data_IF_838132834645
#
_entry.id   IF_838132834645
#
_cell.length_a   1.000
_cell.length_b   1.000
_cell.length_c   1.000
_cell.angle_alpha   90.00
_cell.angle_beta   90.00
_cell.angle_gamma   90.00
#
_symmetry.space_group_name_H-M   'P 1'
#
loop_
_entity.id
_entity.type
_entity.pdbx_description
1 polymer ?
#
# COMPACT_ATOMS: atom_id res chain seq x y z
N UNK A 1 29.61 -44.66 -27.39
CA UNK A 1 29.70 -43.99 -26.54
C UNK A 1 29.83 -42.42 -27.33
N UNK A 2 28.89 -41.69 -26.74
CA UNK A 2 29.40 -40.39 -26.89
C UNK A 2 29.14 -39.26 -25.63
N UNK A 3 30.29 -38.84 -25.23
CA UNK A 3 30.81 -38.34 -23.66
C UNK A 3 29.74 -37.14 -23.73
N UNK A 4 29.21 -37.14 -22.72
CA UNK A 4 28.64 -35.87 -22.28
C UNK A 4 29.23 -34.76 -22.12
N UNK A 5 29.36 -34.04 -22.66
CA UNK A 5 30.28 -32.29 -22.82
C UNK A 5 29.04 -31.69 -21.77
N UNK A 6 29.87 -31.41 -20.55
CA UNK A 6 29.34 -30.84 -19.51
C UNK A 6 28.84 -29.24 -19.91
N UNK A 7 27.37 -29.31 -20.74
CA UNK A 7 27.88 -27.45 -20.67
C UNK A 7 27.75 -26.85 -19.54
N UNK A 8 28.83 -26.77 -19.24
CA UNK A 8 29.05 -25.43 -18.41
C UNK A 8 28.56 -24.09 -18.49
N UNK A 9 27.82 -23.54 -17.68
CA UNK A 9 26.47 -22.37 -17.79
C UNK A 9 28.01 -21.05 -18.16
N UNK A 10 27.67 -20.03 -19.21
CA UNK A 10 27.97 -18.55 -19.46
C UNK A 10 28.69 -18.25 -18.22
N UNK A 11 29.77 -18.12 -18.08
CA UNK A 11 29.89 -16.78 -16.80
C UNK A 11 29.28 -15.64 -16.82
N UNK A 12 29.04 -15.28 -15.89
CA UNK A 12 27.29 -14.50 -15.20
C UNK A 12 26.15 -15.21 -14.84
N UNK A 13 26.17 -16.46 -14.80
CA UNK A 13 24.69 -17.07 -14.53
C UNK A 13 24.66 -18.55 -13.39
N UNK A 14 23.46 -18.44 -12.91
CA UNK A 14 23.35 -19.20 -12.37
C UNK A 14 22.42 -20.42 -12.62
N UNK A 15 22.92 -21.75 -12.57
CA UNK A 15 22.63 -22.67 -12.85
C UNK A 15 21.86 -23.53 -11.61
N UNK A 16 20.50 -23.86 -11.70
CA UNK A 16 19.36 -24.70 -11.10
C UNK A 16 20.06 -25.87 -11.06
N UNK A 17 19.15 -26.48 -9.60
CA UNK A 17 19.73 -27.65 -8.93
C UNK A 17 19.54 -28.94 -9.70
N UNK A 18 18.24 -28.89 -9.90
CA UNK A 18 17.30 -29.98 -10.77
C UNK A 18 17.62 -29.71 -12.58
N UNK A 19 17.59 -28.88 -12.85
CA UNK A 19 17.31 -28.56 -14.02
C UNK A 19 19.20 -28.52 -14.81
N UNK A 20 19.31 -28.72 -16.15
CA UNK A 20 20.21 -27.96 -17.12
C UNK A 20 20.43 -26.41 -17.51
N UNK A 21 19.10 -26.19 -16.48
CA UNK A 21 18.56 -24.99 -17.41
C UNK A 21 19.87 -23.60 -16.22
N UNK A 22 19.93 -22.66 -17.01
CA UNK A 22 20.82 -21.55 -16.35
C UNK A 22 20.00 -20.35 -16.82
N UNK A 23 20.02 -19.66 -15.84
CA UNK A 23 19.43 -18.11 -15.46
C UNK A 23 20.07 -16.86 -15.62
N UNK A 24 19.86 -16.03 -15.55
CA UNK A 24 20.80 -14.75 -15.30
C UNK A 24 21.16 -14.74 -13.75
N UNK A 25 22.09 -14.07 -13.38
CA UNK A 25 22.71 -14.62 -12.30
C UNK A 25 21.98 -12.95 -11.16
N UNK A 26 21.00 -12.26 -12.36
CA UNK A 26 19.85 -10.99 -12.07
C UNK A 26 19.09 -11.74 -11.39
N UNK A 27 18.46 -12.64 -12.29
CA UNK A 27 17.37 -13.81 -11.46
C UNK A 27 17.15 -14.29 -10.55
N UNK A 28 18.52 -14.76 -9.67
CA UNK A 28 18.72 -15.51 -8.70
C UNK A 28 18.11 -14.31 -7.29
N UNK A 29 17.63 -14.92 -7.10
CA UNK A 29 16.88 -14.28 -5.36
C UNK A 29 15.87 -13.19 -5.76
N UNK A 30 15.09 -12.98 -7.05
CA UNK A 30 14.17 -11.71 -7.38
C UNK A 30 12.76 -12.00 -7.01
N UNK A 31 12.55 -13.01 -6.51
CA UNK A 31 10.91 -13.58 -5.72
C UNK A 31 10.26 -13.62 -6.68
N UNK A 32 10.72 -14.46 -7.80
CA UNK A 32 10.40 -15.26 -8.97
C UNK A 32 10.81 -16.61 -9.08
N UNK A 33 9.97 -17.84 -9.15
CA UNK A 33 10.46 -18.94 -9.79
C UNK A 33 10.87 -19.09 -11.06
N UNK A 34 12.25 -18.68 -11.24
CA UNK A 34 12.99 -19.11 -12.53
C UNK A 34 13.18 -20.63 -12.96
N UNK A 35 13.61 -21.08 -12.10
CA UNK A 35 14.03 -22.40 -11.68
C UNK A 35 12.82 -23.45 -11.66
N UNK A 36 12.70 -24.88 -12.58
CA UNK A 36 11.84 -25.63 -11.79
C UNK A 36 11.47 -26.03 -10.64
N UNK A 37 12.62 -26.16 -9.86
CA UNK A 37 12.92 -26.52 -8.24
C UNK A 37 13.30 -25.66 -7.45
N UNK A 38 12.57 -24.67 -7.69
CA UNK A 38 12.71 -22.80 -7.61
C UNK A 38 14.28 -22.66 -6.32
N UNK A 39 15.38 -23.56 -7.33
CA UNK A 39 16.44 -23.50 -6.49
C UNK A 39 16.79 -22.20 -6.84
N UNK A 40 16.76 -21.25 -7.50
CA UNK A 40 17.23 -19.96 -7.49
C UNK A 40 16.49 -19.11 -6.65
N UNK A 41 15.50 -19.05 -5.67
CA UNK A 41 15.27 -18.55 -4.63
C UNK A 41 15.96 -19.39 -3.17
N UNK A 42 16.15 -20.41 -3.20
CA UNK A 42 16.72 -21.01 -2.37
C UNK A 42 18.17 -20.49 -1.52
N UNK A 43 17.95 -20.15 -0.08
CA UNK A 43 19.38 -19.71 0.56
C UNK A 43 19.40 -18.73 0.42
N UNK A 44 18.64 -17.43 0.07
CA UNK A 44 18.50 -15.86 -0.61
C UNK A 44 18.42 -15.17 0.80
N UNK A 45 19.76 -14.34 0.78
CA UNK A 45 19.21 -13.38 2.12
C UNK A 45 17.62 -12.90 1.78
N UNK A 46 17.06 -13.02 3.26
CA UNK A 46 15.46 -12.35 2.71
C UNK A 46 15.71 -10.68 2.60
N UNK A 47 15.31 -9.85 1.54
CA UNK A 47 15.25 -8.37 1.62
C UNK A 47 14.90 -8.03 2.77
N UNK A 48 14.97 -7.12 3.46
CA UNK A 48 15.04 -6.81 4.45
C UNK A 48 13.78 -5.38 4.27
N UNK A 49 13.41 -5.39 3.40
CA UNK A 49 12.37 -4.71 2.95
C UNK A 49 11.12 -5.82 2.53
N UNK A 50 10.34 -5.99 3.14
CA UNK A 50 9.03 -6.68 2.76
C UNK A 50 7.19 -6.00 2.88
N UNK A 51 6.34 -6.84 2.56
CA UNK A 51 5.04 -6.72 2.88
C UNK A 51 5.39 -6.36 4.42
N UNK A 52 4.76 -5.35 4.89
CA UNK A 52 5.24 -5.03 6.53
C UNK A 52 5.77 -4.55 7.19
N UNK A 53 6.99 -4.65 6.26
CA UNK A 53 8.46 -3.84 7.21
C UNK A 53 8.26 -2.34 7.67
N UNK A 54 7.72 -1.54 6.56
CA UNK A 54 7.59 0.18 6.77
C UNK A 54 6.13 0.20 6.37
N UNK A 55 5.83 1.14 7.28
CA UNK A 55 4.50 1.38 6.81
C UNK A 55 4.29 1.97 4.85
N UNK A 56 5.64 2.53 4.71
CA UNK A 56 5.21 3.48 2.94
C UNK A 56 6.49 3.07 2.61
N UNK A 57 7.83 3.35 2.84
CA UNK A 57 8.54 3.32 2.40
C UNK A 57 9.91 2.83 2.88
N UNK A 58 10.13 1.69 2.46
CA UNK A 58 11.64 1.18 2.95
C UNK A 58 12.34 0.95 2.29
N UNK A 59 14.06 1.61 2.49
CA UNK A 59 15.23 1.98 2.04
C UNK A 59 16.04 0.47 2.89
N UNK A 60 16.31 -0.24 1.34
CA UNK A 60 17.54 -1.54 2.28
C UNK A 60 18.99 -0.63 2.10
N UNK A 61 19.69 -1.49 3.18
CA UNK A 61 21.02 -0.67 3.62
C UNK A 61 21.84 -2.04 3.77
N UNK A 62 23.18 -1.85 3.34
CA UNK A 62 23.74 -3.31 3.99
C UNK A 62 23.43 -3.59 5.02
N UNK A 63 22.89 -4.89 5.12
CA UNK A 63 22.77 -5.40 6.81
C UNK A 63 21.75 -4.66 7.35
N UNK A 64 20.95 -3.85 6.97
CA UNK A 64 19.99 -3.36 8.02
C UNK A 64 18.84 -3.09 7.19
N UNK A 65 17.85 -2.31 7.43
CA UNK A 65 16.91 -1.12 6.70
C UNK A 65 16.42 -0.15 7.33
N UNK A 66 15.70 0.82 6.97
CA UNK A 66 15.37 2.23 7.13
C UNK A 66 13.95 2.60 6.61
N UNK A 67 13.18 2.56 7.41
CA UNK A 67 11.79 3.58 7.12
C UNK A 67 12.02 5.12 6.57
N UNK A 68 11.22 5.48 5.72
CA UNK A 68 10.89 6.80 5.57
C UNK A 68 9.30 6.88 4.84
N UNK A 69 8.92 8.24 5.44
CA UNK A 69 7.68 8.63 5.01
C UNK A 69 8.03 9.51 3.86
N UNK A 70 6.05 9.58 3.30
CA UNK A 70 6.24 10.32 1.73
C UNK A 70 6.03 12.10 2.31
N UNK A 71 6.07 12.62 1.41
CA UNK A 71 5.56 13.81 1.82
C UNK A 71 4.27 14.35 2.66
N UNK A 72 4.05 14.69 3.52
CA UNK A 72 2.72 15.38 4.24
C UNK A 72 3.27 14.29 5.31
N UNK A 73 4.10 13.27 5.66
CA UNK A 73 3.77 12.30 6.71
C UNK A 73 5.05 12.78 7.96
N UNK A 74 5.10 12.30 8.63
CA UNK A 74 5.93 12.92 9.91
C UNK A 74 6.61 11.00 10.14
N UNK A 75 7.76 10.39 10.93
CA UNK A 75 7.64 8.81 11.74
C UNK A 75 7.31 9.54 13.12
N UNK A 76 6.80 8.33 13.49
CA UNK A 76 6.62 8.27 15.00
C UNK A 76 8.12 8.56 16.10
N UNK A 77 7.84 8.68 16.83
CA UNK A 77 8.96 8.44 18.19
C UNK A 77 10.00 7.20 18.12
N UNK A 78 9.44 6.33 17.45
CA UNK A 78 10.45 4.98 17.49
C UNK A 78 11.18 5.13 16.51
N UNK A 79 12.04 3.75 16.43
CA UNK A 79 12.99 3.79 15.46
C UNK A 79 12.31 2.54 14.39
N UNK A 80 12.15 3.20 12.91
CA UNK A 80 11.42 2.24 12.00
C UNK A 80 10.03 2.67 12.03
N UNK A 81 9.66 3.47 13.24
CA UNK A 81 7.80 4.24 13.59
C UNK A 81 7.22 4.40 12.29
N UNK A 82 5.59 3.97 12.67
CA UNK A 82 4.77 3.79 11.35
C UNK A 82 4.70 5.63 10.92
N UNK A 83 4.81 5.91 9.95
CA UNK A 83 4.28 7.36 9.08
C UNK A 83 2.96 7.68 9.60
N UNK A 84 2.86 9.00 10.55
CA UNK A 84 1.52 9.49 10.72
C UNK A 84 1.53 10.67 9.49
N UNK A 85 0.40 10.81 9.52
CA UNK A 85 -0.40 12.44 8.31
C UNK A 85 0.31 13.37 9.29
N UNK A 86 0.65 14.13 8.85
CA UNK A 86 1.30 16.09 9.44
C UNK A 86 -0.22 16.54 9.66
N UNK A 87 -1.07 16.67 8.53
CA UNK A 87 -2.50 17.24 8.76
C UNK A 87 -3.13 16.91 9.63
N UNK A 88 -4.48 17.72 10.00
CA UNK A 88 -5.16 17.86 10.85
C UNK A 88 -6.03 16.28 11.59
N UNK A 89 -6.29 16.36 12.57
CA UNK A 89 -6.85 15.11 12.83
C UNK A 89 -8.02 14.52 12.20
N UNK A 90 -7.78 13.29 11.60
CA UNK A 90 -8.14 12.34 10.26
C UNK A 90 -10.12 12.90 11.12
N UNK A 91 -10.78 13.02 9.86
CA UNK A 91 -12.47 12.75 10.24
C UNK A 91 -12.95 11.36 9.64
N UNK A 92 -13.42 10.65 10.49
CA UNK A 92 -14.11 9.50 9.89
C UNK A 92 -15.53 10.36 9.36
N UNK A 93 -16.04 10.20 7.79
CA UNK A 93 -16.93 10.60 7.59
C UNK A 93 -18.07 9.22 7.23
N UNK A 94 -19.17 9.06 7.49
CA UNK A 94 -19.88 8.05 7.68
C UNK A 94 -21.43 8.77 6.81
N UNK A 95 -21.27 8.20 6.19
CA UNK A 95 -23.32 8.01 5.64
C UNK A 95 -24.22 6.75 5.90
N UNK A 96 -25.29 7.28 6.91
CA UNK A 96 -26.65 6.43 7.23
C UNK A 96 -27.56 6.33 5.79
N UNK A 97 -28.37 5.97 5.71
CA UNK A 97 -29.81 6.35 4.89
C UNK A 97 -30.28 7.39 4.48
N UNK A 98 -30.22 7.98 5.57
CA UNK A 98 -30.61 9.95 4.88
C UNK A 98 -30.02 11.04 5.64
N UNK A 99 -28.72 10.57 6.49
CA UNK A 99 -27.79 11.34 6.98
C UNK A 99 -26.42 11.13 6.90
N UNK A 100 -25.24 12.14 7.40
CA UNK A 100 -23.98 11.64 7.74
C UNK A 100 -23.87 12.44 8.78
N UNK A 101 -22.93 10.97 9.49
CA UNK A 101 -22.57 11.01 10.83
C UNK A 101 -20.73 10.86 10.54
N UNK A 102 -20.02 11.74 11.75
CA UNK A 102 -18.59 12.39 11.63
C UNK A 102 -17.92 11.91 12.69
N UNK A 103 -16.84 11.62 13.00
CA UNK A 103 -16.31 11.44 13.87
C UNK A 103 -14.89 11.80 14.35
N UNK A 104 -14.50 12.57 14.79
CA UNK A 104 -12.86 13.06 14.65
C UNK A 104 -11.89 11.79 15.43
N UNK A 105 -10.78 12.00 14.35
CA UNK A 105 -9.99 10.57 15.37
C UNK A 105 -9.49 11.33 16.80
N UNK A 106 -9.00 10.35 17.77
CA UNK A 106 -8.50 10.32 19.09
C UNK A 106 -10.02 11.41 20.09
N UNK A 107 -11.25 11.38 19.39
CA UNK A 107 -12.43 12.39 19.72
C UNK A 107 -13.46 11.53 20.59
N UNK A 108 -14.26 11.69 21.70
CA UNK A 108 -15.90 11.48 20.94
C UNK A 108 -16.81 12.35 20.94
N UNK A 109 -16.11 13.03 20.12
CA UNK A 109 -17.01 14.37 19.56
C UNK A 109 -17.46 13.93 18.25
N UNK A 110 -18.95 13.69 18.33
CA UNK A 110 -19.78 13.18 17.38
C UNK A 110 -20.38 14.49 16.20
N UNK A 111 -19.74 14.65 14.96
CA UNK A 111 -21.00 15.70 14.32
C UNK A 111 -21.76 14.61 13.54
N UNK A 112 -23.08 15.46 13.11
CA UNK A 112 -24.19 15.01 12.72
C UNK A 112 -24.54 16.27 11.23
N UNK A 113 -24.41 15.63 9.81
CA UNK A 113 -25.15 16.42 9.04
C UNK A 113 -26.81 15.81 8.41
N UNK A 114 -27.22 16.65 8.58
CA UNK A 114 -28.64 16.48 8.39
C UNK A 114 -28.92 17.07 6.76
N UNK A 115 -29.49 16.03 6.06
CA UNK A 115 -30.01 15.87 4.73
C UNK A 115 -30.91 16.13 4.22
N UNK A 116 -31.47 16.56 3.29
CA UNK A 116 -33.45 16.02 2.68
C UNK A 116 -33.33 14.69 1.84
N UNK A 117 -31.97 14.08 1.89
CA UNK A 117 -32.26 12.64 0.81
C UNK A 117 -32.51 11.60 1.92
N UNK A 118 -33.44 10.59 0.86
CA UNK A 118 -34.19 9.91 1.55
C UNK A 118 -33.19 8.33 1.65
N UNK A 119 -32.51 8.24 0.55
CA UNK A 119 -31.87 6.77 0.42
C UNK A 119 -30.31 7.31 0.19
N UNK A 120 -29.44 7.44 0.84
CA UNK A 120 -27.97 8.00 0.40
C UNK A 120 -27.62 6.43 0.06
N UNK A 121 -26.86 6.30 -0.96
CA UNK A 121 -25.84 4.84 -1.40
C UNK A 121 -24.48 5.13 -1.13
N UNK A 122 -23.37 6.26 -1.97
CA UNK A 122 -22.33 6.55 -1.80
C UNK A 122 -22.17 7.96 -2.06
N UNK A 123 -21.38 8.22 -1.91
CA UNK A 123 -20.72 9.86 -1.52
C UNK A 123 -18.75 10.28 -1.35
N UNK A 124 -18.94 11.35 -1.80
CA UNK A 124 -17.17 11.40 -2.09
C UNK A 124 -16.86 13.07 -1.84
N UNK A 125 -15.82 13.22 -1.53
CA UNK A 125 -15.75 14.67 -0.77
C UNK A 125 -14.59 15.11 -2.29
N UNK A 126 -14.49 16.45 -2.45
CA UNK A 126 -13.96 17.56 -2.59
C UNK A 126 -12.62 17.99 -1.51
N UNK A 127 -11.78 17.90 -1.36
CA UNK A 127 -10.82 18.99 0.00
C UNK A 127 -10.19 20.16 -1.12
N UNK A 128 -10.23 21.30 -0.64
CA UNK A 128 -9.26 22.48 -1.45
C UNK A 128 -8.52 23.50 0.37
N UNK A 129 -7.77 23.83 0.00
CA UNK A 129 -7.27 24.71 1.11
C UNK A 129 -7.85 25.37 1.72
N UNK A 130 -9.31 25.62 1.70
CA UNK A 130 -10.38 26.49 2.33
C UNK A 130 -11.84 26.58 2.19
N UNK A 131 -12.24 25.14 1.44
CA UNK A 131 -13.45 24.40 1.35
C UNK A 131 -13.42 22.89 1.01
N UNK A 132 -14.38 22.99 1.81
CA UNK A 132 -14.89 20.80 1.98
C UNK A 132 -16.09 20.73 1.18
N UNK A 133 -16.17 20.13 -0.15
CA UNK A 133 -17.48 20.14 -0.99
C UNK A 133 -17.60 18.60 -0.85
N UNK A 134 -19.07 17.72 -0.08
CA UNK A 134 -19.37 16.68 0.00
C UNK A 134 -20.67 16.76 -1.21
N UNK A 135 -20.24 15.72 -2.17
CA UNK A 135 -20.72 15.08 -3.04
C UNK A 135 -21.55 13.50 -2.85
N UNK A 136 -22.34 13.22 -2.60
CA UNK A 136 -23.76 11.88 -2.73
C UNK A 136 -24.95 11.69 -3.87
N UNK A 137 -24.98 10.54 -4.06
CA UNK A 137 -26.00 9.76 -4.74
C UNK A 137 -27.17 9.86 -3.90
N UNK A 138 -28.32 10.08 -3.73
CA UNK A 138 -29.77 9.77 -3.56
C UNK A 138 -30.28 8.67 -4.72
N UNK A 139 -30.70 7.97 -4.71
CA UNK A 139 -31.43 6.78 -4.99
C UNK A 139 -33.03 6.89 -5.36
N UNK A 140 -33.24 7.42 -4.17
CA UNK A 140 -34.79 7.22 -4.52
C UNK A 140 -35.10 8.97 -5.39
N UNK A 141 -34.44 9.90 -4.88
CA UNK A 141 -34.82 11.02 -5.82
C UNK A 141 -33.94 10.95 -7.20
N UNK A 142 -33.12 10.19 -7.23
CA UNK A 142 -32.18 9.58 -8.51
C UNK A 142 -31.15 10.81 -9.02
N UNK A 143 -31.21 11.19 -7.82
CA UNK A 143 -30.06 12.76 -7.90
C UNK A 143 -28.98 12.92 -7.70
N UNK A 144 -27.40 13.33 -7.76
CA UNK A 144 -26.39 13.85 -7.50
C UNK A 144 -26.75 15.33 -6.57
N UNK A 145 -26.13 15.06 -5.00
CA UNK A 145 -26.45 16.23 -4.14
C UNK A 145 -25.23 16.30 -3.94
N UNK A 146 -24.93 18.44 -2.98
CA UNK A 146 -23.54 18.46 -2.61
C UNK A 146 -24.17 19.32 -1.69
N UNK A 147 -23.25 19.25 -1.04
CA UNK A 147 -22.97 20.58 0.42
C UNK A 147 -21.63 21.50 0.37
N UNK A 148 -21.55 22.37 0.87
CA UNK A 148 -20.14 22.85 1.14
C UNK A 148 -20.29 22.77 2.59
N UNK A 149 -19.39 22.61 3.06
CA UNK A 149 -19.00 22.10 4.23
C UNK A 149 -18.21 23.50 4.75
N UNK A 150 -18.39 24.12 5.57
CA UNK A 150 -17.48 24.94 6.53
C UNK A 150 -16.69 24.77 7.33
#
# INVERSE_FOLDING_TARGET
EKASQCLKCPPDTFRCSSDSKCIANNQRCDGKPNCLDESDELGCRRSQCGFGTCSQVCVEKKHQYNCRCQPGYQKGPLRNDTCIAQDENGLLLVSSESDFRSMYYGTTVMGFLQTNSKKIDRFDYSITKHNITLFWIDSHDKSIQKVHMD
#
